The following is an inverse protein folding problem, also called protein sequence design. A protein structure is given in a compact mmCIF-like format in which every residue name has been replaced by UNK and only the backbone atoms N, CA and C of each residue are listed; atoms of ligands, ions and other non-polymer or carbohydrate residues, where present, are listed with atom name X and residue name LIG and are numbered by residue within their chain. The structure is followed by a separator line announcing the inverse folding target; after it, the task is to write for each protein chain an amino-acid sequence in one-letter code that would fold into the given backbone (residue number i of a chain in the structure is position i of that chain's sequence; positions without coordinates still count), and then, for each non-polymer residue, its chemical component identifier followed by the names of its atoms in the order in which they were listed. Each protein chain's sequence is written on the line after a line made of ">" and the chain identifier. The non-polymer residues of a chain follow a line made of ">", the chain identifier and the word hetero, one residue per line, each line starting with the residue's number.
data_IF_437253341874
#
_entry.id   IF_437253341874
#
_cell.length_a   1.000
_cell.length_b   1.000
_cell.length_c   1.000
_cell.angle_alpha   90.00
_cell.angle_beta   90.00
_cell.angle_gamma   90.00
#
_symmetry.space_group_name_H-M   'P 1'
#
loop_
_entity.id
_entity.type
_entity.pdbx_description
1 polymer ?
#
# COMPACT_ATOMS: atom_id res chain seq x y z
N UNK A 1 7.46 9.53 25.00
CA UNK A 1 7.30 9.13 23.80
C UNK A 1 5.53 9.41 23.15
N UNK A 2 5.48 10.81 22.56
CA UNK A 2 4.24 10.90 22.08
C UNK A 2 4.04 10.45 20.85
N UNK A 3 3.60 8.90 20.84
CA UNK A 3 3.41 8.14 19.88
C UNK A 3 1.92 9.27 18.22
N UNK A 4 2.86 9.14 17.48
CA UNK A 4 1.67 9.80 16.78
C UNK A 4 0.29 9.34 16.69
N UNK A 5 -0.99 10.17 16.55
CA UNK A 5 -2.29 10.09 16.68
C UNK A 5 -2.68 9.50 15.50
N UNK A 6 -3.29 8.31 14.85
CA UNK A 6 -4.14 8.50 13.62
C UNK A 6 -5.30 8.69 14.18
N UNK A 7 -5.97 9.13 13.20
CA UNK A 7 -7.40 9.97 13.28
C UNK A 7 -8.59 8.68 12.72
N UNK A 8 -9.28 9.05 13.58
CA UNK A 8 -10.61 8.18 13.50
C UNK A 8 -11.71 8.54 12.21
N UNK A 9 -11.62 7.41 11.41
CA UNK A 9 -12.14 7.42 10.01
C UNK A 9 -13.99 8.52 10.42
N UNK A 10 -14.63 8.39 11.08
CA UNK A 10 -15.90 8.86 11.68
C UNK A 10 -15.84 10.02 12.37
N UNK A 11 -15.01 10.46 13.41
CA UNK A 11 -14.95 11.54 13.71
C UNK A 11 -13.74 12.72 14.19
N UNK A 12 -12.62 12.02 13.09
CA UNK A 12 -11.70 12.23 13.08
C UNK A 12 -10.70 12.35 14.23
N UNK A 13 -11.34 11.98 15.69
CA UNK A 13 -10.29 12.44 16.73
C UNK A 13 -9.20 11.22 17.06
N UNK A 14 -7.99 10.80 17.65
CA UNK A 14 -6.81 10.38 18.04
C UNK A 14 -7.65 9.11 17.73
N UNK A 15 -6.15 7.62 17.33
CA UNK A 15 -7.03 6.51 17.83
C UNK A 15 -6.03 6.06 18.92
N UNK A 16 -6.66 5.16 19.99
CA UNK A 16 -5.84 4.59 20.80
C UNK A 16 -5.57 2.96 19.96
N UNK A 17 -4.06 2.90 20.02
CA UNK A 17 -3.84 1.28 19.92
C UNK A 17 -3.54 0.43 21.37
N UNK A 18 -3.81 -1.01 20.83
CA UNK A 18 -4.05 -1.59 22.28
C UNK A 18 -3.24 -2.92 21.55
N UNK A 19 -1.91 -2.88 22.53
CA UNK A 19 -1.03 -4.27 22.56
C UNK A 19 -1.72 -5.30 21.93
N UNK A 20 -2.86 -5.88 23.33
CA UNK A 20 -3.76 -7.01 22.99
C UNK A 20 -4.94 -7.10 22.20
N UNK A 21 -5.42 -7.91 21.19
CA UNK A 21 -6.30 -7.54 20.37
C UNK A 21 -7.51 -7.54 21.54
N UNK A 22 -8.81 -6.47 20.82
CA UNK A 22 -9.83 -6.53 22.15
C UNK A 22 -11.53 -6.77 21.12
N UNK A 23 -12.22 -7.88 21.79
CA UNK A 23 -13.78 -7.58 20.78
C UNK A 23 -13.80 -6.12 20.61
N UNK A 24 -14.61 -6.03 18.80
CA UNK A 24 -15.01 -5.21 18.89
C UNK A 24 -15.82 -4.72 17.96
N UNK A 25 -16.82 -3.66 17.96
CA UNK A 25 -17.94 -3.87 16.74
C UNK A 25 -18.06 -2.50 16.01
N UNK A 26 -17.81 -3.25 14.82
CA UNK A 26 -17.16 -1.76 13.91
C UNK A 26 -19.20 -1.06 13.69
N UNK A 27 -18.92 0.05 13.68
CA UNK A 27 -19.83 1.14 13.50
C UNK A 27 -20.53 1.25 11.82
N UNK A 28 -19.98 0.74 11.15
CA UNK A 28 -20.28 1.11 9.53
C UNK A 28 -21.19 -0.76 9.39
N UNK A 29 -20.96 -1.60 9.62
CA UNK A 29 -21.35 -2.73 8.98
C UNK A 29 -21.82 -3.44 10.13
N UNK A 30 -21.74 -3.32 11.51
CA UNK A 30 -21.77 -4.35 12.83
C UNK A 30 -21.29 -5.10 13.32
N UNK A 31 -20.20 -5.89 12.05
CA UNK A 31 -19.18 -7.24 12.17
C UNK A 31 -18.46 -6.93 14.02
N UNK A 32 -18.28 -7.66 14.42
CA UNK A 32 -17.79 -8.00 15.75
C UNK A 32 -16.57 -8.77 15.08
N UNK A 33 -15.13 -8.24 15.45
CA UNK A 33 -13.98 -8.97 15.26
C UNK A 33 -13.24 -8.58 16.14
N UNK A 34 -12.11 -9.46 16.05
CA UNK A 34 -10.65 -8.54 16.83
C UNK A 34 -9.76 -7.71 16.80
N UNK A 35 -9.72 -6.47 17.29
CA UNK A 35 -8.87 -5.18 16.95
C UNK A 35 -7.79 -4.75 17.61
N UNK A 36 -7.05 -4.02 17.39
CA UNK A 36 -6.43 -3.35 17.84
C UNK A 36 -6.18 -1.79 17.99
N UNK A 37 -7.19 -1.51 17.51
CA UNK A 37 -7.12 0.37 17.45
C UNK A 37 -9.00 0.67 17.86
N UNK A 38 -8.81 2.09 18.40
CA UNK A 38 -10.41 2.29 18.37
C UNK A 38 -9.82 3.69 18.97
N UNK A 39 -11.20 4.66 18.20
CA UNK A 39 -11.18 5.68 18.64
C UNK A 39 -11.23 6.41 20.01
N UNK A 40 -10.82 7.48 20.82
CA UNK A 40 -11.59 7.85 21.85
C UNK A 40 -13.00 8.18 22.12
N UNK A 41 -13.67 8.16 21.60
CA UNK A 41 -15.15 8.05 21.41
C UNK A 41 -15.51 6.92 21.31
N UNK A 42 -14.62 5.73 21.17
CA UNK A 42 -15.23 4.21 20.97
C UNK A 42 -15.33 3.94 19.34
N UNK A 43 -15.23 4.72 18.52
CA UNK A 43 -15.69 4.32 17.00
C UNK A 43 -14.02 3.11 16.83
N UNK A 44 -15.16 2.16 16.33
CA UNK A 44 -14.10 1.33 15.41
C UNK A 44 -14.74 0.71 14.36
N UNK A 45 -14.08 0.68 13.13
CA UNK A 45 -14.19 0.79 11.72
C UNK A 45 -13.38 -0.25 11.00
N UNK A 46 -13.92 -1.70 10.91
CA UNK A 46 -13.21 -2.81 10.30
C UNK A 46 -12.42 -2.16 9.11
N UNK A 47 -11.41 -2.89 8.77
CA UNK A 47 -10.80 -2.95 7.44
C UNK A 47 -11.34 -2.72 6.38
N UNK A 48 -12.33 -4.04 6.23
CA UNK A 48 -13.10 -3.84 4.79
C UNK A 48 -14.07 -2.57 4.87
N UNK A 49 -14.59 -1.90 5.69
CA UNK A 49 -15.68 -0.99 5.76
C UNK A 49 -14.54 0.56 5.33
N UNK A 50 -13.67 0.09 6.10
CA UNK A 50 -12.38 1.37 6.34
C UNK A 50 -11.68 1.41 4.66
N UNK A 51 -11.90 0.64 4.18
CA UNK A 51 -10.69 0.71 2.76
C UNK A 51 -11.63 0.16 1.72
N UNK A 52 -13.01 0.09 1.64
CA UNK A 52 -13.72 0.13 0.54
C UNK A 52 -13.93 0.86 -0.31
N UNK A 53 -14.13 2.18 -0.29
CA UNK A 53 -14.24 2.79 -1.20
C UNK A 53 -13.25 3.50 -1.77
N UNK A 54 -11.93 3.15 -1.24
CA UNK A 54 -10.41 3.68 -1.43
C UNK A 54 -10.18 2.40 -2.33
N UNK A 55 -10.49 0.87 -2.22
CA UNK A 55 -10.04 0.29 -3.07
C UNK A 55 -10.63 0.26 -4.37
N UNK A 56 -11.88 1.00 -4.47
CA UNK A 56 -12.52 0.96 -5.42
C UNK A 56 -12.00 1.88 -6.80
N UNK A 57 -11.55 3.16 -5.83
CA UNK A 57 -11.29 4.41 -6.65
C UNK A 57 -9.63 3.95 -7.43
N UNK A 58 -9.16 3.33 -6.19
CA UNK A 58 -7.46 2.33 -7.31
C UNK A 58 -8.01 1.53 -8.04
N UNK A 59 -9.10 0.78 -7.91
CA UNK A 59 -9.38 -0.15 -9.17
C UNK A 59 -9.69 0.95 -10.06
N UNK A 60 -10.61 1.57 -10.19
CA UNK A 60 -10.69 2.49 -11.17
C UNK A 60 -10.01 3.35 -11.58
N UNK A 61 -8.82 3.87 -11.05
CA UNK A 61 -7.16 4.53 -11.52
C UNK A 61 -7.01 3.47 -11.76
N UNK A 62 -6.52 2.87 -11.09
CA UNK A 62 -5.44 1.58 -12.70
C UNK A 62 -6.17 1.21 -13.74
N UNK A 63 -6.79 1.28 -13.93
CA UNK A 63 -7.68 0.29 -15.15
C UNK A 63 -8.11 1.14 -15.96
N UNK A 64 -8.38 2.48 -15.78
CA UNK A 64 -7.84 3.60 -16.95
C UNK A 64 -6.77 4.41 -17.06
N UNK A 65 -5.62 4.06 -16.30
CA UNK A 65 -4.42 4.77 -16.44
C UNK A 65 -3.72 4.12 -17.72
N UNK A 66 -2.80 5.09 -18.34
CA UNK A 66 -2.41 4.81 -19.87
C UNK A 66 -1.18 5.12 -19.50
N UNK A 67 -0.28 5.89 -18.51
CA UNK A 67 1.00 5.70 -18.23
C UNK A 67 1.61 4.81 -17.85
N UNK A 68 3.09 4.76 -18.15
CA UNK A 68 3.79 3.27 -18.22
C UNK A 68 4.74 3.46 -16.56
N UNK A 69 4.29 4.25 -15.75
CA UNK A 69 4.72 5.46 -14.80
C UNK A 69 3.99 4.74 -13.67
N UNK A 70 4.01 3.39 -12.60
CA UNK A 70 3.26 3.23 -11.23
C UNK A 70 3.48 4.57 -10.36
N UNK A 71 4.48 5.21 -10.27
CA UNK A 71 4.43 6.15 -9.15
C UNK A 71 3.68 7.23 -9.96
N UNK A 72 3.30 7.85 -10.69
CA UNK A 72 2.61 8.85 -11.57
C UNK A 72 1.07 8.16 -10.85
N UNK A 73 0.51 6.81 -11.71
CA UNK A 73 -0.57 6.14 -11.19
C UNK A 73 -0.94 5.71 -9.83
N UNK A 74 0.22 5.73 -8.89
CA UNK A 74 -0.27 5.88 -7.52
C UNK A 74 -0.66 7.13 -6.81
N UNK A 75 0.12 8.31 -7.62
CA UNK A 75 -0.27 9.30 -6.79
C UNK A 75 -1.70 9.80 -7.58
N UNK A 76 -1.93 9.43 -8.28
CA UNK A 76 -3.33 9.62 -8.89
C UNK A 76 -4.19 8.88 -8.14
N UNK A 77 -4.39 8.07 -7.88
CA UNK A 77 -4.97 7.68 -6.61
C UNK A 77 -4.87 8.05 -5.58
N UNK A 78 -4.02 8.22 -4.67
CA UNK A 78 -3.71 9.11 -3.37
C UNK A 78 -4.07 9.96 -3.25
N UNK A 79 -4.04 11.13 -4.63
CA UNK A 79 -5.06 12.61 -4.74
C UNK A 79 -6.43 12.32 -4.17
N UNK A 80 -7.28 11.20 -4.21
CA UNK A 80 -8.67 11.30 -4.07
C UNK A 80 -8.76 11.03 -2.02
N UNK A 81 -9.70 11.35 -2.20
CA UNK A 81 -10.51 11.77 -0.61
C UNK A 81 -10.45 9.96 0.55
N UNK A 82 -10.65 9.27 -0.46
CA UNK A 82 -10.89 8.10 -0.08
C UNK A 82 -9.71 7.06 0.38
N UNK A 83 -8.37 7.86 0.02
CA UNK A 83 -7.57 7.33 0.17
C UNK A 83 -6.43 8.40 1.35
N UNK A 84 -6.78 7.37 3.01
CA UNK A 84 -6.54 7.86 3.53
C UNK A 84 -4.80 8.17 3.78
N UNK A 85 -4.42 9.09 4.87
CA UNK A 85 -3.16 9.52 4.79
C UNK A 85 -1.93 7.80 5.52
N UNK A 86 -3.11 6.83 5.96
CA UNK A 86 -2.74 5.37 6.48
C UNK A 86 -3.63 4.83 6.60
N UNK A 87 -3.62 4.00 5.95
CA UNK A 87 -4.76 2.42 5.92
C UNK A 87 -4.50 1.16 4.74
N UNK A 88 -5.49 0.45 5.34
CA UNK A 88 -5.16 -0.96 4.66
C UNK A 88 -5.24 -0.78 2.98
N UNK A 89 -6.09 0.29 2.18
CA UNK A 89 -6.27 0.31 1.32
C UNK A 89 -4.63 0.51 0.04
N UNK A 90 -4.14 0.79 0.77
CA UNK A 90 -2.18 0.83 -0.22
C UNK A 90 -1.79 -0.74 0.18
N UNK A 91 -2.33 -1.43 1.02
CA UNK A 91 -1.88 -2.90 0.65
C UNK A 91 -2.72 -3.16 -0.81
N UNK A 92 -3.77 -2.55 -1.31
CA UNK A 92 -4.36 -2.73 -3.38
C UNK A 92 -3.11 -1.80 -3.98
N UNK A 93 -2.86 -0.46 -3.29
CA UNK A 93 -2.68 0.17 -4.29
C UNK A 93 -1.32 0.25 -4.85
N UNK A 94 0.18 -0.52 -3.80
CA UNK A 94 1.24 -0.64 -4.24
C UNK A 94 0.99 -1.75 -5.61
N UNK A 95 0.64 -2.84 -5.80
CA UNK A 95 0.93 -3.65 -6.54
C UNK A 95 -0.43 -3.68 -7.91
N UNK A 96 -1.78 -2.90 -7.75
CA UNK A 96 -2.35 -1.89 -8.62
C UNK A 96 -1.96 -1.22 -9.35
N UNK A 97 -0.66 -0.13 -9.49
CA UNK A 97 -0.31 0.34 -9.75
C UNK A 97 1.24 -0.11 -10.85
N UNK A 98 1.91 -0.89 -10.02
CA UNK A 98 2.46 -1.72 -10.48
C UNK A 98 2.00 -2.75 -11.63
N UNK A 99 0.75 -3.72 -11.52
CA UNK A 99 0.07 -4.22 -12.15
C UNK A 99 0.06 -3.38 -13.84
N UNK A 100 -0.90 -1.59 -13.91
CA UNK A 100 -1.02 -1.16 -14.66
C UNK A 100 0.06 -0.41 -15.24
N UNK A 101 1.12 -0.13 -14.32
CA UNK A 101 2.10 0.55 -15.35
C UNK A 101 3.19 -0.78 -16.07
N UNK A 102 3.42 -1.86 -15.56
CA UNK A 102 3.61 -2.90 -16.15
C UNK A 102 2.85 -3.24 -17.54
N UNK A 103 1.89 -3.39 -17.88
CA UNK A 103 1.12 -3.53 -18.48
C UNK A 103 0.76 -2.08 -19.91
N UNK A 104 0.73 -0.85 -19.71
CA UNK A 104 0.81 0.60 -20.22
C UNK A 104 2.46 0.21 -20.73
N UNK A 105 3.26 -0.58 -20.41
CA UNK A 105 4.87 -0.66 -21.00
C UNK A 105 5.14 -1.76 -21.54
N UNK A 106 3.84 -2.41 -22.11
CA UNK A 106 4.13 -3.53 -22.95
C UNK A 106 4.14 -4.73 -22.61
N UNK A 107 3.91 -5.11 -21.42
CA UNK A 107 3.72 -6.25 -20.74
C UNK A 107 2.41 -7.35 -21.02
N UNK A 108 2.63 -8.22 -20.97
CA UNK A 108 1.81 -8.79 -21.19
C UNK A 108 1.33 -9.30 -20.99
N UNK A 109 -0.08 -8.94 -19.93
CA UNK A 109 -0.92 -9.17 -18.61
C UNK A 109 -2.22 -8.63 -19.20
N UNK A 110 -3.53 -9.37 -18.88
CA UNK A 110 -4.52 -9.13 -18.71
C UNK A 110 -4.76 -7.98 -17.74
N UNK A 111 -5.00 -6.68 -17.68
CA UNK A 111 -4.73 -5.95 -16.50
C UNK A 111 -6.57 -6.11 -16.12
N UNK A 112 -7.76 -6.67 -16.83
CA UNK A 112 -8.51 -6.10 -15.86
C UNK A 112 -8.74 -7.55 -14.82
N UNK A 113 -8.54 -8.69 -15.61
CA UNK A 113 -8.15 -10.14 -14.56
C UNK A 113 -6.84 -10.12 -14.12
N UNK A 114 -5.93 -9.03 -13.87
CA UNK A 114 -4.95 -8.65 -13.01
C UNK A 114 -5.13 -7.87 -12.00
N UNK A 115 -5.90 -7.31 -12.01
CA UNK A 115 -6.64 -6.15 -11.10
C UNK A 115 -6.98 -7.08 -10.19
N UNK A 116 -8.39 -7.52 -10.94
CA UNK A 116 -9.23 -8.12 -10.14
C UNK A 116 -8.54 -9.62 -8.80
N UNK A 117 -7.74 -10.36 -9.18
CA UNK A 117 -6.75 -11.52 -8.76
C UNK A 117 -6.08 -10.45 -7.63
N UNK A 118 -5.68 -9.45 -7.96
CA UNK A 118 -4.80 -8.66 -7.18
C UNK A 118 -5.95 -8.13 -5.90
N UNK A 119 -7.04 -7.26 -5.91
CA UNK A 119 -7.61 -7.30 -5.58
C UNK A 119 -8.09 -8.38 -4.36
N UNK A 120 -8.33 -9.51 -4.91
CA UNK A 120 -8.97 -10.70 -4.08
C UNK A 120 -8.19 -10.86 -3.07
N UNK A 121 -6.26 -11.49 -3.45
CA UNK A 121 -5.11 -11.23 -2.53
C UNK A 121 -5.16 -10.31 -1.69
N UNK A 122 -5.01 -9.15 -2.00
CA UNK A 122 -4.77 -8.17 -1.32
C UNK A 122 -5.91 -7.63 0.06
N UNK A 123 -7.51 -7.82 0.05
CA UNK A 123 -7.97 -7.64 0.76
C UNK A 123 -7.95 -8.66 1.94
N UNK A 124 -7.27 -9.74 2.02
CA UNK A 124 -6.67 -10.81 3.16
C UNK A 124 -5.69 -10.74 3.63
N UNK A 125 -4.78 -9.11 3.36
CA UNK A 125 -4.02 -8.63 3.81
C UNK A 125 -4.45 -7.83 5.60
N UNK A 126 -4.16 -8.10 6.40
CA UNK A 126 -5.10 -7.26 7.21
C UNK A 126 -4.11 -5.68 7.72
N UNK A 127 -5.09 -4.68 8.34
CA UNK A 127 -3.94 -3.25 8.49
C UNK A 127 -3.32 -3.61 9.85
N UNK A 128 -2.50 -2.69 9.97
CA UNK A 128 -1.50 -2.61 11.21
C UNK A 128 -0.73 -3.63 11.01
N UNK A 129 -0.40 -4.69 9.91
CA UNK A 129 0.59 -6.11 10.26
C UNK A 129 1.72 -5.48 10.26
N UNK A 130 2.31 -4.32 9.38
CA UNK A 130 3.53 -3.78 9.56
C UNK A 130 3.96 -3.54 10.71
N UNK A 131 3.66 -3.29 11.98
CA UNK A 131 3.95 -3.13 13.29
C UNK A 131 3.05 -4.55 14.59
N UNK A 132 2.48 -5.40 13.94
CA UNK A 132 2.33 -6.37 14.56
C UNK A 132 2.72 -7.63 14.46
N UNK A 133 2.96 -7.40 12.96
CA UNK A 133 3.38 -9.06 12.05
C UNK A 133 5.20 -8.54 12.15
N UNK A 134 5.69 -7.86 11.39
CA UNK A 134 6.85 -7.09 11.34
C UNK A 134 6.73 -7.49 9.46
N UNK A 135 5.55 -7.67 8.53
CA UNK A 135 5.57 -7.04 7.21
C UNK A 135 4.65 -6.08 6.54
N UNK A 136 5.41 -5.36 5.97
CA UNK A 136 4.56 -4.29 5.21
C UNK A 136 3.68 -4.38 4.56
N UNK A 137 2.38 -3.95 4.31
CA UNK A 137 1.21 -4.73 2.79
C UNK A 137 1.55 -3.78 1.90
N UNK A 138 2.40 -3.18 1.93
CA UNK A 138 3.05 -2.29 0.27
C UNK A 138 3.96 -3.80 0.04
N UNK A 139 4.86 -3.78 0.39
CA UNK A 139 5.74 -5.19 -0.03
C UNK A 139 5.08 -6.68 -0.07
N UNK A 140 4.25 -7.18 0.19
CA UNK A 140 3.54 -7.79 -0.03
C UNK A 140 2.64 -7.68 -1.29
N UNK A 141 2.20 -6.46 -1.44
CA UNK A 141 1.16 -5.97 -2.43
C UNK A 141 2.14 -6.38 -3.63
N UNK A 142 3.51 -6.03 -3.89
CA UNK A 142 4.39 -6.00 -5.05
C UNK A 142 4.92 -7.27 -5.01
N UNK A 143 5.07 -8.26 -4.12
CA UNK A 143 4.84 -9.30 -4.08
C UNK A 143 3.80 -10.15 -5.11
N UNK A 144 2.86 -9.69 -4.55
CA UNK A 144 1.41 -10.08 -4.88
C UNK A 144 1.49 -9.78 -6.78
N UNK A 145 1.61 -8.61 -7.24
CA UNK A 145 1.88 -8.22 -8.65
C UNK A 145 2.54 -9.44 -9.66
N UNK A 146 4.20 -9.42 -8.99
CA UNK A 146 5.47 -10.25 -9.03
C UNK A 146 4.34 -12.00 -9.65
N UNK A 147 3.75 -12.23 -8.37
CA UNK A 147 3.18 -13.33 -8.75
C UNK A 147 2.03 -13.31 -9.66
N UNK A 148 1.38 -12.43 -9.80
CA UNK A 148 0.21 -12.24 -10.71
C UNK A 148 0.92 -12.58 -12.21
N UNK A 149 1.98 -11.99 -12.60
CA UNK A 149 2.85 -11.84 -14.22
C UNK A 149 3.48 -13.03 -14.40
N UNK A 150 3.96 -13.24 -13.17
CA UNK A 150 5.12 -14.49 -13.51
C UNK A 150 3.96 -16.34 -13.39
N UNK A 151 2.70 -15.81 -12.67
CA UNK A 151 1.93 -17.34 -12.94
C UNK A 151 2.75 -17.92 -11.50
N UNK A 152 2.96 -16.94 -10.07
CA UNK A 152 3.39 -17.95 -9.11
C UNK A 152 2.52 -19.00 -8.58
N UNK A 153 2.98 -20.32 -7.78
CA UNK A 153 2.24 -20.61 -7.40
C UNK A 153 2.92 -20.59 -5.68
N UNK A 154 2.60 -21.98 -5.01
CA UNK A 154 3.15 -22.84 -3.84
C UNK A 154 4.18 -23.77 -4.39
N UNK A 155 3.30 -24.15 -5.68
CA UNK A 155 4.44 -25.33 -6.14
C UNK A 155 5.73 -24.65 -6.89
N UNK A 156 5.86 -23.92 -7.35
CA UNK A 156 6.48 -23.05 -8.65
C UNK A 156 7.67 -22.73 -7.34
N UNK A 157 8.74 -23.21 -8.50
CA UNK A 157 10.80 -22.98 -8.38
C UNK A 157 10.83 -21.19 -8.20
N UNK A 158 11.60 -21.32 -9.46
CA UNK A 158 11.58 -19.81 -9.38
C UNK A 158 10.84 -18.79 -9.72
N UNK A 159 9.52 -18.75 -10.01
CA UNK A 159 8.52 -17.64 -9.76
C UNK A 159 7.90 -17.60 -8.70
N UNK A 160 8.12 -18.88 -7.52
CA UNK A 160 7.92 -18.29 -6.49
C UNK A 160 9.05 -17.73 -5.34
N UNK A 161 10.33 -18.17 -6.35
CA UNK A 161 11.68 -17.52 -5.73
C UNK A 161 11.79 -16.39 -5.93
N UNK A 162 11.12 -15.22 -7.06
CA UNK A 162 11.20 -14.44 -7.42
C UNK A 162 10.30 -13.11 -6.62
N UNK A 163 9.04 -13.65 -6.15
CA UNK A 163 8.29 -12.79 -5.49
C UNK A 163 9.18 -12.98 -4.14
N UNK A 164 9.81 -14.41 -3.66
CA UNK A 164 10.02 -14.03 -2.26
C UNK A 164 11.16 -12.78 -2.53
N UNK A 165 12.45 -12.72 -3.45
CA UNK A 165 13.31 -11.54 -3.51
C UNK A 165 12.75 -10.18 -3.35
N UNK A 166 11.83 -10.10 -4.35
CA UNK A 166 11.44 -8.68 -4.41
C UNK A 166 10.67 -8.29 -3.29
N UNK A 167 10.26 -9.00 -2.23
CA UNK A 167 9.40 -8.76 -1.33
C UNK A 167 9.99 -8.83 -0.08
N UNK A 168 11.28 -9.37 -0.07
CA UNK A 168 12.33 -9.21 1.37
C UNK A 168 13.04 -8.29 0.67
N UNK A 169 13.68 -7.70 -0.54
CA UNK A 169 14.39 -6.25 -1.15
C UNK A 169 13.48 -4.96 -0.35
N UNK A 170 12.11 -5.14 -0.44
CA UNK A 170 11.43 -3.96 -0.01
C UNK A 170 11.22 -3.50 0.93
N UNK A 171 11.27 -4.79 1.68
CA UNK A 171 11.31 -5.14 2.91
C UNK A 171 12.35 -4.66 4.04
N UNK A 172 13.17 -4.50 3.43
CA UNK A 172 14.93 -4.49 3.45
C UNK A 172 15.19 -2.46 3.43
N UNK A 173 14.78 -2.32 2.23
CA UNK A 173 14.54 -0.79 2.04
C UNK A 173 13.43 -0.05 2.61
N UNK A 174 12.17 -0.73 3.52
CA UNK A 174 11.95 0.26 3.98
C UNK A 174 11.53 -0.21 5.99
N UNK A 175 12.97 -1.20 5.88
CA UNK A 175 13.11 -0.89 7.36
C UNK A 175 14.73 -0.23 7.62
N UNK A 176 15.32 0.18 6.57
CA UNK A 176 16.34 1.23 6.56
C UNK A 176 15.76 2.56 6.31
N UNK A 177 14.45 2.90 6.33
CA UNK A 177 13.51 4.31 6.11
C UNK A 177 13.27 4.03 7.74
N UNK A 178 13.31 3.03 8.66
CA UNK A 178 12.30 3.45 9.93
C UNK A 178 10.74 3.76 10.24
N UNK A 179 10.17 3.61 11.55
CA UNK A 179 9.21 4.03 11.83
C UNK A 179 8.90 5.69 11.97
N UNK A 180 7.92 6.11 12.61
CA UNK A 180 6.49 5.13 12.35
C UNK A 180 6.24 5.03 11.36
N UNK A 181 5.00 4.66 10.68
CA UNK A 181 4.18 3.99 9.82
C UNK A 181 3.83 4.90 9.09
N UNK A 182 4.55 5.11 7.48
CA UNK A 182 3.42 5.95 6.70
C UNK A 182 3.02 5.02 5.29
N UNK A 183 2.02 4.81 4.88
CA UNK A 183 1.41 3.66 3.96
C UNK A 183 2.03 4.65 2.66
N UNK A 184 1.81 6.08 2.38
CA UNK A 184 2.67 6.53 1.39
C UNK A 184 4.04 6.55 0.60
N UNK A 185 4.83 6.92 1.86
CA UNK A 185 6.68 6.95 2.08
C UNK A 185 6.29 4.83 1.73
N UNK A 186 5.79 4.44 1.71
CA UNK A 186 6.20 2.40 1.98
C UNK A 186 5.40 2.27 0.63
N UNK A 187 4.18 2.70 0.32
CA UNK A 187 4.37 2.34 -1.23
C UNK A 187 5.32 3.02 -2.35
N UNK A 188 5.45 4.55 -2.10
CA UNK A 188 6.62 5.10 -2.84
C UNK A 188 7.99 3.82 -2.67
N UNK A 189 8.33 3.75 -1.70
CA UNK A 189 9.85 3.17 -1.92
C UNK A 189 9.35 1.16 -2.57
N UNK A 190 7.88 1.10 -2.52
CA UNK A 190 7.71 -0.65 -3.08
C UNK A 190 8.12 -0.44 -4.63
N UNK A 191 7.72 0.19 -4.77
CA UNK A 191 7.23 0.54 -6.21
C UNK A 191 8.50 0.78 -6.87
N UNK A 192 9.35 2.11 -5.99
CA UNK A 192 11.05 2.25 -6.58
C UNK A 192 11.60 1.06 -6.95
N UNK A 193 11.85 0.34 -5.60
CA UNK A 193 12.52 -0.69 -5.83
C UNK A 193 11.77 -2.03 -6.45
N UNK A 194 10.36 -2.24 -6.57
CA UNK A 194 9.61 -2.86 -7.70
C UNK A 194 10.19 -3.05 -9.15
N UNK A 195 10.58 -1.35 -9.80
CA UNK A 195 10.30 -1.26 -11.09
C UNK A 195 11.72 -1.90 -11.66
N UNK A 196 12.93 -1.33 -11.24
CA UNK A 196 14.38 -2.45 -11.72
C UNK A 196 14.31 -3.91 -11.48
N UNK A 197 13.62 -4.15 -10.67
CA UNK A 197 13.65 -5.49 -10.36
C UNK A 197 12.65 -6.56 -11.52
N UNK A 198 11.05 -5.48 -11.65
CA UNK A 198 10.70 -6.09 -12.69
C UNK A 198 11.03 -6.35 -13.95
N UNK A 199 12.22 -5.27 -14.63
CA UNK A 199 12.70 -4.91 -16.04
C UNK A 199 13.88 -6.16 -16.01
N UNK A 200 14.38 -6.57 -14.71
CA UNK A 200 15.34 -7.93 -14.96
C UNK A 200 14.43 -9.23 -14.74
N UNK A 201 13.89 -9.38 -14.22
CA UNK A 201 12.98 -10.84 -14.25
C UNK A 201 11.90 -10.74 -15.46
N UNK A 202 11.96 -9.66 -16.06
CA UNK A 202 10.30 -9.70 -16.84
C UNK A 202 11.08 -9.06 -18.03
N UNK A 203 12.17 -8.11 -18.10
CA UNK A 203 12.17 -7.83 -19.72
C UNK A 203 11.63 -6.21 -20.31
N UNK A 204 10.40 -6.11 -19.00
CA UNK A 204 9.60 -4.71 -19.03
C UNK A 204 9.99 -3.86 -18.66
N UNK A 205 10.08 -2.57 -19.31
CA UNK A 205 10.91 -1.35 -18.82
C UNK A 205 9.74 -0.42 -18.11
N UNK A 206 9.07 -0.69 -17.31
CA UNK A 206 8.28 0.63 -16.79
C UNK A 206 9.37 1.90 -16.75
N UNK A 207 8.64 2.88 -16.21
CA UNK A 207 8.94 4.28 -16.23
C UNK A 207 9.56 4.70 -14.86
N UNK A 208 10.43 5.18 -14.22
CA UNK A 208 10.42 5.99 -13.41
C UNK A 208 11.05 7.30 -13.06
N UNK A 209 10.41 8.03 -12.24
CA UNK A 209 10.58 10.04 -12.18
C UNK A 209 11.99 9.54 -11.83
N UNK A 210 12.55 10.69 -12.21
CA UNK A 210 14.05 11.21 -11.47
C UNK A 210 14.36 11.22 -9.84
N UNK A 211 12.99 11.95 -9.69
CA UNK A 211 12.51 11.97 -7.98
C UNK A 211 11.09 11.98 -7.85
N UNK A 212 11.04 11.26 -6.57
CA UNK A 212 9.60 11.19 -6.10
C UNK A 212 9.37 12.09 -5.37
N UNK A 213 8.39 13.02 -5.75
CA UNK A 213 8.03 14.25 -4.08
C UNK A 213 6.75 13.77 -4.04
N UNK A 214 6.73 13.98 -2.68
CA UNK A 214 5.59 13.59 -1.56
C UNK A 214 4.68 14.53 -1.27
N UNK A 215 3.68 15.01 -1.66
CA UNK A 215 2.47 16.05 -1.76
C UNK A 215 1.88 15.99 -0.63
N UNK A 216 1.66 14.83 0.83
CA UNK A 216 0.66 14.55 1.38
C UNK A 216 1.14 14.72 2.63
N UNK A 217 2.77 15.49 3.04
CA UNK A 217 2.94 15.26 4.70
C UNK A 217 2.49 16.40 5.22
N UNK A 218 1.60 17.41 4.99
CA UNK A 218 0.68 17.96 6.18
C UNK A 218 -0.42 17.31 6.86
N UNK A 219 -1.36 16.36 5.58
CA UNK A 219 -2.06 15.23 6.05
C UNK A 219 -1.60 14.33 7.34
N UNK A 220 -0.22 14.17 7.02
CA UNK A 220 0.55 13.00 8.23
C UNK A 220 1.14 13.33 9.61
N UNK A 221 0.16 13.41 10.59
CA UNK A 221 1.11 13.73 11.85
C UNK A 221 2.20 13.08 12.29
N UNK A 222 2.43 12.06 11.63
CA UNK A 222 3.31 11.33 11.71
C UNK A 222 4.42 11.27 10.78
N UNK A 223 4.59 12.00 9.94
CA UNK A 223 5.41 12.28 8.56
C UNK A 223 6.84 13.11 9.16
N UNK A 224 7.35 12.11 9.01
CA UNK A 224 9.38 12.50 9.20
C UNK A 224 10.17 13.50 8.91
N UNK A 225 9.39 14.29 7.67
CA UNK A 225 9.62 15.51 7.08
C UNK A 225 10.95 15.38 6.46
N UNK A 226 11.97 16.37 7.13
CA UNK A 226 13.63 16.71 6.08
C UNK A 226 14.33 15.00 6.62
N UNK A 227 13.71 13.79 7.34
CA UNK A 227 14.47 12.90 7.40
C UNK A 227 13.32 11.37 6.43
N UNK A 228 12.78 11.99 5.27
CA UNK A 228 12.03 11.52 4.68
C UNK A 228 12.31 11.34 3.25
N UNK A 229 13.18 10.71 2.45
CA UNK A 229 13.64 10.75 1.33
C UNK A 229 12.64 11.64 0.22
N UNK A 230 11.23 11.02 0.39
CA UNK A 230 9.94 11.89 -1.10
C UNK A 230 9.85 12.85 -0.05
N UNK A 231 10.24 13.70 1.07
CA UNK A 231 10.30 15.14 1.36
C UNK A 231 10.81 16.27 0.55
N UNK A 232 10.48 17.00 0.19
CA UNK A 232 11.05 18.36 -0.26
C UNK A 232 9.99 19.49 0.28
N UNK A 233 11.40 20.44 0.66
CA UNK A 233 10.86 21.48 1.53
C UNK A 233 10.67 22.61 0.47
N UNK A 234 10.51 22.42 -0.74
CA UNK A 234 10.40 23.67 -2.09
C UNK A 234 8.65 23.14 -2.02
N UNK A 235 8.66 22.26 -1.93
CA UNK A 235 6.59 21.99 -1.78
C UNK A 235 6.31 22.64 -0.87
N UNK A 236 7.13 23.63 0.38
CA UNK A 236 6.07 24.33 1.00
C UNK A 236 6.06 25.69 0.54
#
# INVERSE_FOLDING_TARGET
>A
MSGGKGNCAICGKPLVYYRDAREMTCVTCGKRELGHSVCEDGHYVCDNCHRAGGVSCIMDVCLHATSANPIEIAMRAMDDNRIYPNGPEHHTLTGAALLAGYANAGGGLDLENGLAELRTRSLDVPGGICGFWGVCGSATSAGQAMSIIVGATPMSREPWALCQRLTSEILANIAELGGPRCCKRTCFTAITTAIPFFAEATGVQMELPDQVVCSYYDRNPQCLRENCPYFSASAL
#
